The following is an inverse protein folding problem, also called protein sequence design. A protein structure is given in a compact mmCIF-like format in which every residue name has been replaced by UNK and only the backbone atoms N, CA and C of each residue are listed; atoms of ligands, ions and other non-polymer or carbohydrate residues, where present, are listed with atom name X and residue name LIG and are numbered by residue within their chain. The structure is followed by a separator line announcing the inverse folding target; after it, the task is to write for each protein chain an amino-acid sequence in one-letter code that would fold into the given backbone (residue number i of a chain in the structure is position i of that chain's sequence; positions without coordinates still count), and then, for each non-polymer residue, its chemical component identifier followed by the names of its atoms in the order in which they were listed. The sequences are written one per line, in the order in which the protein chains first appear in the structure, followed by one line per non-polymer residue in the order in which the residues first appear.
data_IF_975255621237
#
_entry.id   IF_975255621237
#
_cell.length_a   1.000
_cell.length_b   1.000
_cell.length_c   1.000
_cell.angle_alpha   90.00
_cell.angle_beta   90.00
_cell.angle_gamma   90.00
#
_symmetry.space_group_name_H-M   'P 1'
#
loop_
_entity.id
_entity.type
_entity.pdbx_description
1 polymer ?
#
# COMPACT_ATOMS: atom_id res chain seq x y z
N UNK A 1 2.45 -2.37 3.68
CA UNK A 1 3.45 -1.57 2.71
C UNK A 1 4.92 -1.74 2.93
N UNK A 2 5.51 -2.75 2.04
CA UNK A 2 6.88 -2.76 2.37
C UNK A 2 7.79 -2.67 1.22
N UNK A 3 7.24 -2.36 -0.20
CA UNK A 3 7.64 -2.25 -1.46
C UNK A 3 8.56 -0.96 -1.92
N UNK A 4 7.99 0.39 -0.44
CA UNK A 4 8.55 1.77 -1.02
C UNK A 4 9.30 2.00 0.07
N UNK A 5 10.15 1.81 0.89
CA UNK A 5 10.47 2.29 2.20
C UNK A 5 12.04 1.78 2.38
N UNK A 6 11.95 0.75 2.24
CA UNK A 6 13.38 -0.20 2.83
C UNK A 6 13.83 -1.22 2.36
N UNK A 7 14.55 -1.83 0.90
CA UNK A 7 14.31 -2.74 0.09
C UNK A 7 14.80 -3.98 0.73
N UNK A 8 15.76 -4.10 2.01
CA UNK A 8 16.50 -4.28 2.92
C UNK A 8 15.72 -4.79 3.68
N UNK A 9 14.71 -4.53 4.13
CA UNK A 9 13.67 -5.22 4.76
C UNK A 9 13.13 -6.15 4.35
N UNK A 10 13.14 -5.95 2.84
CA UNK A 10 12.35 -7.53 2.34
C UNK A 10 13.31 -8.90 2.70
N UNK A 11 14.92 -8.88 2.43
CA UNK A 11 15.64 -9.65 3.02
C UNK A 11 15.59 -10.29 4.14
N UNK A 12 15.11 -9.56 5.22
CA UNK A 12 15.10 -9.63 6.80
C UNK A 12 13.15 -10.64 6.87
N UNK A 13 12.21 -10.36 5.78
CA UNK A 13 11.95 -10.90 5.73
C UNK A 13 11.20 -12.06 5.40
N UNK A 14 12.11 -12.80 4.68
CA UNK A 14 12.41 -13.68 4.65
C UNK A 14 12.56 -14.64 6.06
N UNK A 15 12.18 -15.86 5.73
CA UNK A 15 11.81 -16.47 7.18
C UNK A 15 11.44 -16.30 8.66
N UNK A 16 10.20 -14.66 8.63
CA UNK A 16 9.45 -14.20 9.48
C UNK A 16 8.11 -14.31 9.34
N UNK A 17 7.95 -14.47 7.40
CA UNK A 17 6.01 -14.75 7.37
C UNK A 17 6.09 -15.59 6.25
N UNK A 18 5.38 -17.09 6.42
CA UNK A 18 4.95 -18.23 5.52
C UNK A 18 4.67 -17.41 4.18
N UNK A 19 3.82 -16.48 3.89
CA UNK A 19 3.49 -16.06 2.70
C UNK A 19 2.31 -14.36 2.59
N UNK A 20 2.73 -13.67 1.60
CA UNK A 20 2.94 -11.75 1.76
C UNK A 20 1.34 -11.94 0.84
N UNK A 21 0.34 -11.25 1.49
CA UNK A 21 -0.39 -10.92 0.42
C UNK A 21 -0.24 -9.43 0.00
N UNK A 22 -0.22 -9.94 -1.52
CA UNK A 22 -0.19 -8.68 -2.18
C UNK A 22 -1.55 -7.67 -2.65
N UNK A 23 -1.59 -6.57 -2.35
CA UNK A 23 -2.55 -5.31 -2.82
C UNK A 23 -2.77 -5.12 -4.36
N UNK A 24 -1.38 -4.92 -4.81
CA UNK A 24 -1.09 -4.59 -6.49
C UNK A 24 -0.36 -5.68 -7.08
N UNK A 25 -0.77 -6.08 -8.45
CA UNK A 25 0.14 -6.91 -9.10
C UNK A 25 1.29 -6.79 -9.34
N UNK A 26 2.04 -4.93 -8.94
CA UNK A 26 3.12 -4.93 -9.05
C UNK A 26 4.06 -5.30 -7.96
N UNK A 27 3.82 -5.76 -6.53
CA UNK A 27 4.29 -6.69 -5.57
C UNK A 27 4.91 -7.82 -5.39
N UNK A 28 4.20 -8.58 -6.43
CA UNK A 28 4.28 -9.88 -6.50
C UNK A 28 5.85 -9.53 -7.11
N UNK A 29 5.91 -9.27 -8.34
CA UNK A 29 6.87 -9.52 -9.16
C UNK A 29 8.49 -8.58 -8.08
N UNK A 30 8.35 -7.52 -7.35
CA UNK A 30 9.14 -7.26 -6.22
C UNK A 30 9.82 -8.19 -5.59
N UNK A 31 8.60 -9.35 -4.85
CA UNK A 31 8.94 -9.71 -4.08
C UNK A 31 9.55 -11.47 -4.57
N UNK A 32 9.06 -11.62 -5.66
CA UNK A 32 9.61 -12.70 -6.31
C UNK A 32 11.02 -12.95 -6.40
N UNK A 33 11.81 -11.84 -6.79
CA UNK A 33 13.03 -11.43 -6.95
C UNK A 33 13.93 -11.79 -5.71
N UNK A 34 13.02 -12.16 -4.58
CA UNK A 34 13.47 -11.82 -2.96
C UNK A 34 13.20 -13.66 -2.27
N UNK A 35 12.77 -14.30 -3.20
CA UNK A 35 12.48 -15.71 -2.58
C UNK A 35 11.09 -15.49 -1.60
N UNK A 36 10.23 -14.62 -2.08
CA UNK A 36 9.60 -14.18 -0.91
C UNK A 36 8.12 -15.12 -1.59
N UNK A 37 7.11 -15.92 -1.28
CA UNK A 37 5.97 -16.73 -1.35
C UNK A 37 4.80 -15.27 -1.71
N UNK A 38 4.28 -15.01 -2.64
CA UNK A 38 3.29 -13.72 -2.49
C UNK A 38 1.84 -14.52 -2.84
N UNK A 39 0.62 -13.89 -2.49
CA UNK A 39 -0.28 -14.32 -3.13
C UNK A 39 -0.69 -12.58 -3.25
N UNK A 40 -1.39 -12.20 -4.71
CA UNK A 40 -2.07 -11.16 -4.76
C UNK A 40 -3.87 -11.31 -4.77
N UNK A 41 -4.10 -10.59 -3.93
CA UNK A 41 -5.62 -10.52 -2.83
C UNK A 41 -6.52 -9.30 -3.72
N UNK A 42 -5.90 -8.75 -4.15
CA UNK A 42 -6.20 -7.05 -4.25
C UNK A 42 -6.70 -6.12 -3.15
N UNK A 43 -7.27 -4.76 -3.50
CA UNK A 43 -7.05 -3.95 -2.16
C UNK A 43 -8.77 -4.11 -2.32
N UNK A 44 -9.12 -4.22 -0.72
CA UNK A 44 -10.58 -5.05 -0.36
C UNK A 44 -11.70 -3.30 -0.22
N UNK A 45 -10.73 -2.04 -0.51
CA UNK A 45 -11.21 -1.11 -0.75
C UNK A 45 -11.79 -0.16 -2.25
N UNK A 46 -11.14 -1.23 -3.13
CA UNK A 46 -11.47 -0.74 -4.54
C UNK A 46 -12.35 -1.04 -5.16
N UNK A 47 -13.68 -1.66 -4.23
CA UNK A 47 -14.81 -1.94 -4.74
C UNK A 47 -15.44 -1.02 -3.21
N UNK A 48 -15.23 -0.49 -2.37
CA UNK A 48 -16.12 -0.37 -1.35
C UNK A 48 -16.68 1.70 -1.94
N UNK A 49 -15.51 2.40 -2.58
CA UNK A 49 -15.79 3.81 -2.93
C UNK A 49 -16.10 3.90 -4.02
N UNK A 50 -17.11 4.66 -4.64
CA UNK A 50 -17.13 5.21 -5.73
C UNK A 50 -15.63 6.51 -5.80
N UNK A 51 -14.75 6.90 -6.91
CA UNK A 51 -14.81 7.99 -7.30
C UNK A 51 -15.60 9.05 -7.14
N UNK A 52 -16.18 9.64 -6.48
CA UNK A 52 -16.81 11.06 -6.42
C UNK A 52 -16.10 12.27 -7.35
N UNK A 53 -16.26 12.28 -8.69
CA UNK A 53 -15.47 13.40 -9.50
C UNK A 53 -16.39 14.25 -9.34
N UNK A 54 -16.21 15.46 -8.60
CA UNK A 54 -16.64 16.31 -8.35
C UNK A 54 -15.63 17.85 -9.46
N UNK A 55 -16.45 17.65 -10.73
CA UNK A 55 -16.05 18.89 -11.46
C UNK A 55 -15.51 20.28 -11.21
N UNK A 56 -16.77 20.40 -10.25
CA UNK A 56 -16.65 21.94 -10.08
C UNK A 56 -15.31 22.27 -9.01
N UNK A 57 -14.54 23.30 -10.00
CA UNK A 57 -13.06 22.81 -8.96
C UNK A 57 -12.73 23.54 -7.22
N UNK A 58 -13.14 22.70 -7.05
CA UNK A 58 -13.31 22.92 -5.14
C UNK A 58 -12.24 22.00 -4.85
N UNK A 59 -11.48 22.55 -3.79
CA UNK A 59 -10.09 21.87 -3.56
C UNK A 59 -10.47 21.51 -2.16
N UNK A 60 -10.43 20.31 -2.00
CA UNK A 60 -11.00 19.41 -0.89
C UNK A 60 -9.17 19.34 -0.17
N UNK A 61 -9.02 19.96 0.95
CA UNK A 61 -7.83 19.71 1.89
C UNK A 61 -8.34 18.68 2.64
N UNK A 62 -8.07 17.75 2.71
CA UNK A 62 -8.11 16.58 3.86
C UNK A 62 -6.92 16.58 4.76
N UNK A 63 -6.71 17.40 6.31
CA UNK A 63 -5.76 16.75 7.24
C UNK A 63 -5.88 15.51 7.19
N UNK A 64 -4.18 15.16 7.25
CA UNK A 64 -3.92 13.55 7.27
C UNK A 64 -3.84 13.15 8.15
N UNK A 65 -3.41 11.75 8.64
CA UNK A 65 -3.76 11.17 9.67
C UNK A 65 -3.34 11.60 10.71
N UNK A 66 -1.98 12.16 10.55
CA UNK A 66 -1.01 13.06 11.67
C UNK A 66 -1.68 14.33 12.38
N UNK A 67 -1.55 14.48 13.58
CA UNK A 67 -2.34 15.42 14.65
C UNK A 67 -1.52 16.44 14.36
N UNK A 68 -0.26 16.69 13.95
CA UNK A 68 0.34 18.06 13.62
C UNK A 68 -0.23 18.48 12.67
N UNK A 69 -0.80 17.91 11.80
CA UNK A 69 -0.81 18.24 10.20
C UNK A 69 -2.11 19.61 10.57
N UNK A 70 -2.75 19.56 11.48
CA UNK A 70 -3.68 19.95 12.10
C UNK A 70 -3.76 20.98 13.45
N UNK A 71 -2.35 20.78 14.21
CA UNK A 71 -2.23 21.58 15.21
C UNK A 71 -0.95 22.42 14.79
N UNK A 72 -1.18 23.59 14.75
CA UNK A 72 -0.03 24.71 14.95
C UNK A 72 0.15 25.60 16.39
#
# INVERSE_FOLDING_TARGET
KLWAWRPWRAKKLRGLFDRLLCLFPFEQRFFDQYDIATNFVGHPVVGRFSPTTNKDGSLLLLPGSRRTEIRR
#
